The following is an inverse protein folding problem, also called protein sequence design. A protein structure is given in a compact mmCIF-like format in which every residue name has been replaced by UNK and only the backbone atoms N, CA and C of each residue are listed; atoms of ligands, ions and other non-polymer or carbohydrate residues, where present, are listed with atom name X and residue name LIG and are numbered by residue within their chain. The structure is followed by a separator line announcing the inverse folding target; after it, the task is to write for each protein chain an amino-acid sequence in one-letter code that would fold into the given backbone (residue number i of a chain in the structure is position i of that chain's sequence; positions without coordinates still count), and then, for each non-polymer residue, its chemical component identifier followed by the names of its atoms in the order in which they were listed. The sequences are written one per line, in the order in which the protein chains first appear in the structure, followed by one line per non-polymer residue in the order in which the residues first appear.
data_IF_358488311529
#
_entry.id   IF_358488311529
#
_cell.length_a   1.000
_cell.length_b   1.000
_cell.length_c   1.000
_cell.angle_alpha   90.00
_cell.angle_beta   90.00
_cell.angle_gamma   90.00
#
_symmetry.space_group_name_H-M   'P 1'
#
loop_
_entity.id
_entity.type
_entity.pdbx_description
1 polymer ?
#
# COMPACT_ATOMS: atom_id res chain seq x y z
N UNK A 1 -56.91 -18.00 -50.56
CA UNK A 1 -55.78 -17.03 -50.73
C UNK A 1 -55.49 -16.90 -49.45
N UNK A 2 -54.14 -18.06 -48.94
CA UNK A 2 -53.39 -17.90 -47.65
C UNK A 2 -52.15 -17.30 -47.21
N UNK A 3 -52.99 -16.21 -46.44
CA UNK A 3 -51.33 -15.39 -46.23
C UNK A 3 -50.55 -16.03 -45.06
N UNK A 4 -49.50 -16.27 -45.08
CA UNK A 4 -48.33 -16.31 -44.65
C UNK A 4 -47.89 -15.50 -43.95
N UNK A 5 -47.87 -15.57 -42.57
CA UNK A 5 -47.19 -14.66 -41.58
C UNK A 5 -45.68 -15.04 -41.40
N UNK A 6 -44.47 -14.31 -41.78
CA UNK A 6 -43.35 -14.61 -41.53
C UNK A 6 -42.94 -14.10 -39.98
N UNK A 7 -42.94 -14.78 -39.20
CA UNK A 7 -41.95 -14.11 -37.67
C UNK A 7 -40.63 -13.99 -37.70
N UNK A 8 -40.02 -12.98 -37.64
CA UNK A 8 -38.49 -12.33 -38.03
C UNK A 8 -38.17 -11.94 -36.66
N UNK A 9 -37.48 -13.58 -36.26
CA UNK A 9 -36.91 -13.83 -34.74
C UNK A 9 -35.54 -12.50 -34.54
N UNK A 10 -36.03 -12.14 -33.90
CA UNK A 10 -34.25 -11.03 -33.89
C UNK A 10 -33.81 -11.71 -32.65
N UNK A 11 -32.42 -12.46 -33.09
CA UNK A 11 -31.60 -12.84 -32.04
C UNK A 11 -30.91 -11.71 -31.55
N UNK A 12 -31.06 -11.17 -30.00
CA UNK A 12 -30.15 -10.25 -30.18
C UNK A 12 -29.12 -11.21 -29.29
N UNK A 13 -27.89 -11.07 -30.07
CA UNK A 13 -26.53 -11.63 -29.47
C UNK A 13 -25.81 -10.20 -28.34
N UNK A 14 -26.33 -10.74 -27.13
CA UNK A 14 -25.60 -9.68 -25.82
C UNK A 14 -23.90 -10.32 -26.47
N UNK A 15 -23.34 -8.61 -26.80
CA UNK A 15 -21.71 -9.05 -26.44
C UNK A 15 -21.68 -8.35 -25.60
N UNK A 16 -21.76 -8.99 -23.99
CA UNK A 16 -21.04 -8.54 -22.64
C UNK A 16 -19.52 -8.35 -23.40
N UNK A 17 -19.41 -6.69 -23.04
CA UNK A 17 -17.91 -6.25 -23.49
C UNK A 17 -17.06 -6.79 -22.17
N UNK A 18 -16.08 -7.90 -21.81
CA UNK A 18 -15.24 -7.87 -20.90
C UNK A 18 -14.87 -6.66 -20.42
N UNK A 19 -14.57 -6.96 -18.77
CA UNK A 19 -14.48 -5.93 -18.05
C UNK A 19 -12.74 -6.05 -18.33
N UNK A 20 -12.09 -4.59 -18.65
CA UNK A 20 -10.87 -4.49 -19.06
C UNK A 20 -9.79 -4.88 -18.01
N UNK A 21 -9.06 -5.01 -18.00
CA UNK A 21 -7.80 -5.58 -16.68
C UNK A 21 -7.45 -4.68 -15.88
N UNK A 22 -7.08 -4.55 -14.93
CA UNK A 22 -6.96 -3.43 -13.75
C UNK A 22 -5.40 -3.37 -13.63
N UNK A 23 -4.74 -2.60 -13.15
CA UNK A 23 -3.27 -2.21 -12.81
C UNK A 23 -2.72 -1.53 -11.75
N UNK A 24 -2.75 -2.55 -10.74
CA UNK A 24 -1.92 -1.52 -9.13
C UNK A 24 -1.11 -1.94 -9.14
N UNK A 25 -0.26 -0.99 -8.35
CA UNK A 25 1.56 -0.60 -8.16
C UNK A 25 1.17 -0.71 -6.63
N UNK A 26 1.96 -1.37 -6.07
CA UNK A 26 2.95 -0.92 -4.46
C UNK A 26 4.10 -0.50 -4.53
N UNK A 27 4.48 0.17 -3.73
CA UNK A 27 5.25 1.02 -3.37
C UNK A 27 6.16 0.73 -2.08
N UNK A 28 7.53 0.67 -2.27
CA UNK A 28 8.07 0.88 -0.80
C UNK A 28 7.68 2.20 0.17
N UNK A 29 8.98 2.05 1.01
CA UNK A 29 8.34 2.99 2.44
C UNK A 29 9.00 4.18 1.36
N UNK A 30 7.76 5.91 1.78
CA UNK A 30 8.04 6.56 1.36
C UNK A 30 8.36 8.08 2.91
N UNK A 31 9.46 8.75 2.96
CA UNK A 31 9.69 9.18 3.85
C UNK A 31 10.24 10.35 3.31
N UNK A 32 9.56 11.25 3.57
CA UNK A 32 9.92 13.02 3.54
C UNK A 32 10.38 14.02 4.13
N UNK A 33 11.38 13.29 4.96
CA UNK A 33 11.96 14.05 5.91
C UNK A 33 13.80 13.78 5.64
N UNK A 34 14.59 14.20 6.89
CA UNK A 34 16.04 14.03 6.54
C UNK A 34 16.16 14.27 5.21
N UNK A 35 17.10 13.31 4.72
CA UNK A 35 18.20 13.57 3.53
C UNK A 35 17.25 13.63 2.51
N UNK A 36 15.97 13.21 2.15
CA UNK A 36 14.39 13.42 1.38
C UNK A 36 14.30 14.51 1.41
N UNK A 37 13.96 15.81 2.60
CA UNK A 37 13.80 16.68 2.75
C UNK A 37 14.93 17.89 2.37
N UNK A 38 15.77 17.47 2.47
CA UNK A 38 17.41 18.19 2.07
C UNK A 38 17.41 18.09 0.44
N UNK A 39 17.03 16.83 -0.40
CA UNK A 39 16.59 16.74 -1.56
C UNK A 39 15.62 17.76 -2.38
N UNK A 40 14.33 17.89 -1.62
CA UNK A 40 13.18 18.31 -1.96
C UNK A 40 13.58 19.79 -1.69
N UNK A 41 14.14 20.25 -0.84
CA UNK A 41 14.70 21.75 -0.81
C UNK A 41 15.64 22.22 -1.41
N UNK A 42 16.53 21.64 -2.10
CA UNK A 42 17.64 21.58 -3.25
C UNK A 42 17.08 21.70 -4.57
N UNK A 43 16.13 21.00 -4.88
CA UNK A 43 15.43 20.47 -6.55
C UNK A 43 14.08 20.11 -6.63
N UNK A 44 13.37 20.90 -5.92
CA UNK A 44 11.53 20.76 -5.78
C UNK A 44 11.04 19.32 -5.41
N UNK A 45 10.42 19.23 -5.10
CA UNK A 45 10.03 17.84 -4.47
C UNK A 45 9.50 16.87 -5.64
N UNK A 46 9.48 17.15 -7.13
CA UNK A 46 9.41 16.89 -8.70
C UNK A 46 10.43 15.73 -9.15
N UNK A 47 11.89 16.24 -8.27
CA UNK A 47 12.98 15.76 -8.33
C UNK A 47 12.93 14.21 -7.85
N UNK A 48 12.08 14.00 -7.02
CA UNK A 48 12.24 12.69 -5.93
C UNK A 48 11.38 11.92 -7.41
N UNK A 49 10.91 12.20 -8.42
CA UNK A 49 10.40 11.13 -9.77
C UNK A 49 11.13 10.99 -10.59
N UNK A 50 12.26 11.41 -10.93
CA UNK A 50 12.71 11.36 -11.78
C UNK A 50 13.72 10.36 -12.07
N UNK A 51 13.44 9.32 -11.95
CA UNK A 51 14.19 8.09 -12.01
C UNK A 51 13.32 7.11 -12.95
N UNK A 52 12.15 8.00 -13.71
CA UNK A 52 11.80 6.87 -14.78
C UNK A 52 10.26 6.06 -14.07
N UNK A 53 9.97 6.33 -12.94
CA UNK A 53 9.04 5.51 -12.89
C UNK A 53 7.48 6.00 -12.95
N UNK A 54 7.57 7.35 -13.19
CA UNK A 54 5.68 8.07 -13.67
C UNK A 54 5.59 7.36 -15.25
N UNK A 55 6.69 6.27 -15.94
CA UNK A 55 6.02 5.48 -16.80
C UNK A 55 4.87 4.32 -16.65
N UNK A 56 5.54 4.16 -15.00
CA UNK A 56 4.86 2.50 -14.39
C UNK A 56 3.73 2.96 -13.82
N UNK A 57 3.24 4.04 -12.90
CA UNK A 57 2.53 4.83 -12.70
C UNK A 57 1.29 5.38 -13.57
N UNK A 58 1.78 6.29 -14.38
CA UNK A 58 0.74 6.27 -15.31
C UNK A 58 0.01 4.61 -16.16
N UNK A 59 0.71 4.11 -15.96
CA UNK A 59 0.15 2.22 -16.23
C UNK A 59 -0.77 1.74 -15.40
N UNK A 60 -0.92 2.55 -14.36
CA UNK A 60 -1.53 1.82 -13.15
C UNK A 60 -2.95 2.49 -13.18
N UNK A 61 -3.99 1.82 -12.87
CA UNK A 61 -5.56 3.27 -11.82
C UNK A 61 -4.85 2.43 -10.56
N UNK A 62 -4.37 2.85 -10.06
CA UNK A 62 -4.33 2.01 -8.62
C UNK A 62 -2.73 2.40 -8.35
N UNK A 63 -2.05 3.93 -7.74
CA UNK A 63 -0.95 3.59 -7.10
C UNK A 63 -0.95 3.49 -5.06
N UNK A 64 -0.51 2.23 -4.68
CA UNK A 64 -0.60 2.75 -3.54
C UNK A 64 0.69 2.69 -2.47
N UNK A 65 1.20 3.73 -2.05
CA UNK A 65 2.46 4.15 -1.52
C UNK A 65 2.40 3.75 0.53
N UNK A 66 3.39 3.86 0.91
CA UNK A 66 3.37 3.39 2.15
C UNK A 66 4.54 4.60 3.00
N UNK A 67 3.44 5.86 3.19
CA UNK A 67 3.94 7.13 3.92
C UNK A 67 4.13 6.89 5.04
N UNK A 68 5.37 6.80 4.97
CA UNK A 68 6.44 6.37 6.95
C UNK A 68 6.94 7.83 7.20
N UNK A 69 5.97 8.71 7.22
CA UNK A 69 6.07 10.33 8.61
C UNK A 69 4.71 10.92 8.07
N UNK A 70 4.40 11.41 9.52
CA UNK A 70 3.36 12.45 9.87
C UNK A 70 3.14 13.78 8.62
N UNK A 71 2.45 13.56 7.32
CA UNK A 71 2.48 15.33 6.83
C UNK A 71 1.67 16.27 7.21
N UNK A 72 2.16 17.32 8.55
CA UNK A 72 1.40 17.86 9.06
C UNK A 72 2.41 19.33 9.48
N UNK A 73 1.56 20.38 9.77
CA UNK A 73 2.36 21.46 10.42
C UNK A 73 2.38 21.45 12.13
N UNK A 74 1.69 20.26 12.46
CA UNK A 74 1.45 20.12 13.90
C UNK A 74 2.83 19.62 14.23
N UNK A 75 3.55 20.31 15.13
CA UNK A 75 4.83 19.97 15.84
C UNK A 75 4.28 19.63 17.61
N UNK A 76 4.09 18.37 17.77
CA UNK A 76 3.67 17.30 18.84
C UNK A 76 4.43 15.88 18.85
N UNK A 77 6.03 16.17 19.10
CA UNK A 77 6.84 14.91 18.73
C UNK A 77 6.15 13.98 19.77
N UNK A 78 6.03 13.07 20.01
CA UNK A 78 6.09 11.62 20.67
C UNK A 78 7.50 11.45 21.29
N UNK A 79 7.74 10.64 22.12
CA UNK A 79 9.15 10.53 22.98
C UNK A 79 9.26 9.12 21.98
N UNK A 80 10.40 9.27 21.29
CA UNK A 80 10.77 8.15 20.49
C UNK A 80 12.20 8.70 19.91
N UNK A 81 13.38 7.73 19.69
CA UNK A 81 13.81 7.92 19.07
C UNK A 81 14.55 8.44 17.67
N UNK A 82 13.51 8.02 16.80
CA UNK A 82 13.40 8.76 15.44
C UNK A 82 11.80 9.23 15.38
N UNK A 83 12.13 10.78 14.88
CA UNK A 83 10.85 11.14 14.54
C UNK A 83 10.58 12.26 13.32
N UNK A 84 9.67 12.59 12.41
CA UNK A 84 9.59 12.52 11.26
C UNK A 84 8.48 13.31 10.89
N UNK A 85 8.21 14.33 10.07
CA UNK A 85 7.31 14.87 10.13
C UNK A 85 7.66 15.90 8.78
N UNK A 86 6.35 15.50 7.59
CA UNK A 86 6.93 16.07 6.34
C UNK A 86 6.31 17.56 6.12
N UNK A 87 6.27 18.18 5.37
CA UNK A 87 5.36 19.31 5.03
C UNK A 87 4.44 18.72 4.05
N UNK A 88 3.00 18.99 4.47
CA UNK A 88 1.52 18.42 3.69
C UNK A 88 1.58 19.20 2.10
N UNK A 89 2.05 20.46 1.58
CA UNK A 89 2.26 21.28 0.78
C UNK A 89 3.19 19.95 -0.67
N UNK A 90 3.46 18.84 -0.21
CA UNK A 90 4.78 17.95 -1.01
C UNK A 90 3.52 17.04 -1.16
N UNK A 91 2.63 16.57 -0.66
CA UNK A 91 1.48 15.72 -1.06
C UNK A 91 0.93 15.98 -2.63
N UNK A 92 0.82 16.91 -2.90
CA UNK A 92 0.44 17.80 -4.00
C UNK A 92 1.36 17.28 -5.51
N UNK A 93 2.76 16.86 -5.31
CA UNK A 93 3.44 16.38 -6.10
C UNK A 93 3.19 14.72 -6.39
N UNK A 94 3.31 13.79 -5.25
CA UNK A 94 2.63 12.53 -4.94
C UNK A 94 1.20 12.56 -5.96
N UNK A 95 0.30 13.24 -5.61
CA UNK A 95 -0.80 13.05 -6.19
C UNK A 95 -0.79 13.30 -7.90
N UNK A 96 0.23 14.31 -8.52
CA UNK A 96 0.88 14.81 -10.07
C UNK A 96 1.43 13.72 -10.43
N UNK A 97 2.05 13.04 -9.90
CA UNK A 97 3.10 11.95 -10.26
C UNK A 97 2.23 10.29 -10.43
N UNK A 98 0.68 10.58 -9.29
CA UNK A 98 0.00 9.19 -10.07
C UNK A 98 -0.42 8.61 -8.45
N UNK A 99 0.26 8.42 -7.46
CA UNK A 99 0.23 8.33 -6.10
C UNK A 99 -1.35 8.42 -6.06
N UNK A 100 -2.18 7.51 -5.66
CA UNK A 100 -3.71 7.58 -5.60
C UNK A 100 -4.03 6.90 -3.95
N UNK A 101 -3.25 6.24 -3.48
CA UNK A 101 -3.39 6.33 -2.20
C UNK A 101 -2.58 6.00 -1.07
N UNK A 102 -2.09 6.58 0.33
CA UNK A 102 -1.60 6.21 1.01
C UNK A 102 -1.71 5.57 2.60
N UNK A 103 -1.05 4.39 2.78
CA UNK A 103 -1.07 3.52 4.01
C UNK A 103 -0.35 4.52 4.98
N UNK A 104 -1.10 4.06 6.33
CA UNK A 104 -0.81 5.17 7.48
C UNK A 104 -0.33 3.88 8.74
N UNK A 105 -0.81 2.39 8.09
CA UNK A 105 -0.49 1.66 8.94
C UNK A 105 0.76 0.72 9.39
N UNK A 106 1.60 2.56 10.17
CA UNK A 106 2.94 2.22 10.32
C UNK A 106 3.45 2.64 11.59
N UNK A 107 4.59 2.62 11.91
CA UNK A 107 4.94 2.94 12.96
C UNK A 107 5.08 4.46 13.13
N UNK A 108 5.53 5.36 12.01
CA UNK A 108 5.52 6.61 12.04
C UNK A 108 5.03 7.82 11.51
N UNK A 109 3.24 6.61 11.70
CA UNK A 109 2.45 7.71 10.95
C UNK A 109 2.27 8.63 12.60
N UNK A 110 2.44 8.29 13.88
CA UNK A 110 2.16 9.27 14.82
C UNK A 110 3.10 9.66 15.65
N UNK A 111 4.01 9.91 14.58
CA UNK A 111 4.92 10.67 15.74
C UNK A 111 4.88 11.76 15.84
N UNK A 112 3.96 13.04 15.43
CA UNK A 112 3.55 13.73 15.90
C UNK A 112 2.33 13.66 16.48
N UNK A 113 2.09 13.05 17.55
CA UNK A 113 0.75 12.40 18.45
C UNK A 113 -0.12 12.14 17.29
N UNK A 114 -1.83 12.15 18.04
CA UNK A 114 -2.96 11.64 18.12
C UNK A 114 -3.44 12.64 17.00
N UNK A 115 -3.21 13.77 17.39
CA UNK A 115 -3.91 15.08 16.37
C UNK A 115 -2.77 15.66 14.70
N UNK A 116 -1.68 14.98 14.64
CA UNK A 116 -0.84 14.88 13.87
C UNK A 116 -1.52 13.97 13.02
N UNK A 117 -1.29 12.64 13.51
CA UNK A 117 -2.26 11.69 12.58
C UNK A 117 -3.24 11.71 11.94
N UNK A 118 -4.22 12.48 12.45
CA UNK A 118 -6.05 13.02 12.17
C UNK A 118 -5.25 13.99 11.00
N UNK A 119 -4.53 15.05 11.53
CA UNK A 119 -3.70 16.43 10.23
C UNK A 119 -3.71 15.67 8.80
N UNK A 120 -2.48 14.93 9.18
CA UNK A 120 -2.04 14.13 8.27
C UNK A 120 -3.17 13.32 7.48
N UNK A 121 -4.09 12.66 8.03
CA UNK A 121 -5.03 11.75 7.28
C UNK A 121 -5.95 12.87 6.39
N UNK A 122 -6.73 14.42 6.74
CA UNK A 122 -6.91 15.23 6.44
C UNK A 122 -6.10 15.82 5.05
N UNK A 123 -4.75 16.07 5.33
CA UNK A 123 -4.08 16.82 4.35
C UNK A 123 -4.11 15.74 3.18
N UNK A 124 -4.10 14.56 3.50
CA UNK A 124 -3.45 13.56 1.89
C UNK A 124 -5.18 13.23 1.51
N UNK A 125 -6.08 13.74 2.62
CA UNK A 125 -7.62 14.11 1.52
C UNK A 125 -7.61 15.04 0.36
N UNK A 126 -7.07 16.25 1.53
CA UNK A 126 -7.33 17.44 0.65
C UNK A 126 -6.09 18.19 -0.55
N UNK A 127 -5.46 16.89 -0.48
CA UNK A 127 -4.40 16.65 -1.88
C UNK A 127 -5.38 15.42 -3.18
N UNK A 128 -6.18 14.97 -2.99
CA UNK A 128 -7.21 14.47 -3.45
C UNK A 128 -6.37 13.05 -3.60
N UNK A 129 -5.48 12.39 -2.76
CA UNK A 129 -5.28 10.90 -2.19
C UNK A 129 -6.45 10.09 -0.95
N UNK A 130 -6.36 9.17 -1.47
CA UNK A 130 -6.99 8.39 -0.11
C UNK A 130 -6.52 7.82 1.00
N UNK A 131 -6.67 7.91 2.06
CA UNK A 131 -5.85 7.24 3.19
C UNK A 131 -6.05 6.41 3.72
N UNK A 132 -5.26 5.64 3.81
CA UNK A 132 -5.75 4.07 4.53
C UNK A 132 -5.10 3.78 5.69
N UNK A 133 -5.57 2.82 6.58
CA UNK A 133 -4.77 2.27 7.67
C UNK A 133 -5.04 3.48 8.84
N UNK A 134 -5.48 4.49 9.36
CA UNK A 134 -5.69 5.56 10.11
C UNK A 134 -6.80 6.20 10.41
N UNK A 135 -7.32 5.66 11.37
CA UNK A 135 -8.66 6.43 11.65
C UNK A 135 -8.74 7.40 12.96
N UNK A 136 -9.96 6.94 13.64
CA UNK A 136 -10.77 8.20 14.82
C UNK A 136 -10.82 7.21 15.90
N UNK A 137 -10.89 6.15 15.32
CA UNK A 137 -10.73 4.76 16.35
C UNK A 137 -10.41 3.59 15.50
N UNK A 138 -9.83 2.34 16.29
CA UNK A 138 -9.42 1.00 15.56
C UNK A 138 -10.13 0.66 14.78
N UNK A 139 -11.43 0.69 14.80
CA UNK A 139 -12.65 0.40 13.53
C UNK A 139 -11.83 0.77 12.30
N UNK A 140 -12.44 2.10 12.48
CA UNK A 140 -11.94 2.87 11.08
C UNK A 140 -11.12 2.86 10.71
N UNK A 141 -9.77 3.01 11.39
CA UNK A 141 -8.20 2.86 10.96
C UNK A 141 -8.51 1.61 10.45
N UNK A 142 -8.82 0.20 10.61
CA UNK A 142 -8.50 -0.77 10.51
C UNK A 142 -9.71 -1.39 8.78
N UNK A 143 -10.49 -0.58 8.54
CA UNK A 143 -11.61 -0.51 7.63
C UNK A 143 -10.72 -1.49 6.38
N UNK A 144 -11.04 -2.37 5.63
CA UNK A 144 -10.44 -2.51 4.58
C UNK A 144 -10.90 -1.84 3.43
N UNK A 145 -10.04 -0.87 2.48
CA UNK A 145 -9.60 -0.04 1.39
C UNK A 145 -10.61 -0.94 0.45
N UNK A 146 -11.70 -0.53 -0.25
CA UNK A 146 -11.93 -0.75 -1.81
C UNK A 146 -11.17 0.04 -2.68
N UNK A 147 -10.33 -0.67 -3.23
CA UNK A 147 -9.30 0.07 -4.51
C UNK A 147 -9.56 -0.47 -5.83
N UNK A 148 -10.85 -1.36 -6.58
CA UNK A 148 -11.20 -1.16 -7.31
C UNK A 148 -12.57 -2.41 -7.22
N UNK A 149 -13.84 -1.77 -8.20
CA UNK A 149 -14.92 -2.82 -8.32
C UNK A 149 -15.04 -3.49 -9.74
N UNK A 150 -14.12 -3.14 -10.49
CA UNK A 150 -13.72 -3.70 -11.84
C UNK A 150 -12.32 -4.20 -12.38
N UNK A 151 -12.43 -5.41 -12.60
CA UNK A 151 -12.98 -6.20 -13.07
C UNK A 151 -13.74 -7.08 -11.97
N UNK A 152 -13.05 -7.39 -10.87
CA UNK A 152 -13.36 -7.73 -9.68
C UNK A 152 -13.20 -6.77 -8.23
N UNK A 153 -14.14 -6.98 -7.29
CA UNK A 153 -13.86 -6.17 -6.20
C UNK A 153 -11.89 -6.49 -5.94
N UNK A 154 -11.17 -5.43 -5.46
CA UNK A 154 -10.05 -5.80 -4.76
C UNK A 154 -9.66 -5.12 -3.54
N UNK A 155 -9.78 -5.49 -2.66
CA UNK A 155 -9.35 -4.94 -1.43
C UNK A 155 -7.98 -5.04 -0.89
N UNK A 156 -8.11 -3.96 0.01
CA UNK A 156 -6.68 -3.85 0.83
C UNK A 156 -6.96 -4.27 2.15
N UNK A 157 -6.20 -4.64 2.90
CA UNK A 157 -6.79 -4.59 4.72
C UNK A 157 -4.56 -4.07 4.97
N UNK A 158 -4.93 -3.13 6.06
CA UNK A 158 -3.68 -2.52 6.43
C UNK A 158 -3.72 -2.88 7.59
N UNK A 159 -2.39 -3.62 8.39
CA UNK A 159 -2.13 -3.73 9.52
C UNK A 159 -0.96 -3.31 9.93
N UNK A 160 -0.53 -2.58 11.58
CA UNK A 160 1.17 -2.27 11.78
C UNK A 160 0.66 -3.53 12.65
N UNK A 161 1.96 -4.37 12.67
CA UNK A 161 2.77 -5.56 13.53
C UNK A 161 3.65 -5.21 14.42
N UNK A 162 3.93 -3.98 15.09
CA UNK A 162 4.92 -3.12 15.74
C UNK A 162 4.08 -2.74 16.87
N UNK A 163 5.13 -2.61 17.65
CA UNK A 163 4.53 -1.65 19.31
C UNK A 163 4.75 0.02 18.33
N UNK A 164 3.87 0.52 19.12
CA UNK A 164 3.93 1.82 18.75
C UNK A 164 4.79 2.47 20.47
N UNK A 165 5.56 3.05 19.97
CA UNK A 165 7.03 3.34 20.44
C UNK A 165 6.40 4.49 21.80
N UNK A 166 6.13 4.49 23.36
CA UNK A 166 5.65 5.09 23.97
C UNK A 166 3.82 5.73 23.84
N UNK A 167 3.67 5.25 23.02
CA UNK A 167 2.34 5.44 22.58
C UNK A 167 1.23 4.21 23.35
N UNK A 168 0.42 4.34 24.08
CA UNK A 168 -1.10 3.34 24.56
C UNK A 168 -1.87 2.85 23.27
N UNK A 169 -2.16 1.66 23.61
CA UNK A 169 -3.01 1.04 22.44
C UNK A 169 -4.40 1.55 23.17
N UNK A 170 -4.94 2.46 22.08
CA UNK A 170 -6.40 2.80 22.98
C UNK A 170 -7.37 2.40 21.58
N UNK A 171 -8.26 1.67 21.82
CA UNK A 171 -8.77 1.31 20.65
C UNK A 171 -10.07 2.17 20.32
N UNK A 172 -10.46 3.29 21.26
CA UNK A 172 -11.59 4.25 21.31
C UNK A 172 -11.07 5.88 20.51
N UNK A 173 -9.46 5.93 20.39
CA UNK A 173 -8.65 7.00 20.12
C UNK A 173 -8.39 6.77 18.72
N UNK A 174 -7.97 8.07 17.73
CA UNK A 174 -7.12 8.15 17.07
C UNK A 174 -6.17 7.28 16.91
N UNK A 175 -6.20 6.42 15.91
CA UNK A 175 -5.02 5.28 15.89
C UNK A 175 -4.71 5.16 14.54
N UNK A 176 -3.60 4.24 14.27
CA UNK A 176 -3.34 3.34 13.21
C UNK A 176 -3.98 1.92 12.99
N UNK A 177 -4.00 0.87 12.00
CA UNK A 177 -4.89 -0.05 12.04
C UNK A 177 -3.93 -0.93 12.87
N UNK A 178 -4.18 -1.36 13.84
CA UNK A 178 -2.81 -2.29 14.94
C UNK A 178 -3.89 -3.37 15.72
N UNK A 179 -4.83 -3.59 15.18
CA UNK A 179 -6.10 -4.71 15.70
C UNK A 179 -5.23 -6.19 15.79
N UNK A 180 -5.28 -6.83 17.14
CA UNK A 180 -4.92 -7.89 17.29
C UNK A 180 -5.13 -8.98 16.02
N UNK A 181 -4.07 -9.95 15.90
CA UNK A 181 -3.96 -11.09 14.89
C UNK A 181 -5.20 -12.14 14.36
N UNK A 182 -5.78 -12.31 15.54
CA UNK A 182 -7.66 -12.68 14.95
C UNK A 182 -8.48 -12.03 14.45
N UNK A 183 -8.63 -10.89 14.77
CA UNK A 183 -9.24 -10.02 14.56
C UNK A 183 -8.86 -9.38 12.94
N UNK A 184 -7.65 -9.65 12.40
CA UNK A 184 -6.92 -9.22 11.22
C UNK A 184 -7.33 -10.32 9.98
N UNK A 185 -7.43 -11.63 11.03
CA UNK A 185 -7.52 -13.01 10.17
C UNK A 185 -9.11 -12.99 10.02
N UNK A 186 -10.14 -12.73 11.05
CA UNK A 186 -11.57 -12.71 10.40
C UNK A 186 -11.75 -11.78 10.32
N UNK A 187 -11.18 -10.51 9.50
CA UNK A 187 -11.23 -9.54 8.73
C UNK A 187 -11.45 -10.12 7.15
N UNK A 188 -10.06 -10.50 7.05
CA UNK A 188 -9.95 -11.18 6.05
C UNK A 188 -10.68 -12.47 5.46
N UNK A 189 -10.83 -13.05 6.12
CA UNK A 189 -12.04 -14.25 6.08
C UNK A 189 -13.85 -13.78 6.06
N UNK A 190 -13.88 -12.82 6.80
CA UNK A 190 -15.67 -11.86 6.22
C UNK A 190 -15.24 -11.67 4.99
N UNK A 191 -13.96 -10.80 4.31
CA UNK A 191 -14.35 -10.68 3.24
C UNK A 191 -14.35 -11.32 1.83
N UNK A 192 -13.59 -12.55 1.73
CA UNK A 192 -13.42 -13.87 1.35
C UNK A 192 -14.84 -14.53 1.60
N UNK A 193 -15.69 -14.85 2.37
CA UNK A 193 -16.95 -15.16 2.43
C UNK A 193 -18.05 -13.98 2.09
N UNK A 194 -17.92 -13.11 2.06
CA UNK A 194 -18.65 -12.00 1.51
C UNK A 194 -19.00 -12.27 0.14
N UNK A 195 -17.56 -12.49 -0.32
CA UNK A 195 -17.19 -12.39 -2.41
C UNK A 195 -16.20 -13.83 -2.33
N UNK A 196 -16.63 -14.60 -2.80
CA UNK A 196 -15.73 -15.73 -2.86
C UNK A 196 -14.52 -15.03 -4.47
N UNK A 197 -14.91 -13.86 -5.34
CA UNK A 197 -13.78 -13.53 -6.60
C UNK A 197 -13.42 -12.68 -6.36
N UNK A 198 -13.61 -11.84 -5.08
CA UNK A 198 -12.72 -10.71 -5.24
C UNK A 198 -11.33 -11.11 -4.75
N UNK A 199 -10.49 -10.24 -4.83
CA UNK A 199 -8.89 -9.97 -5.06
C UNK A 199 -8.66 -9.17 -3.25
N UNK A 200 -8.16 -10.22 -2.43
CA UNK A 200 -7.65 -9.51 -0.70
C UNK A 200 -6.68 -9.16 -0.56
N UNK A 201 -5.89 -8.17 -0.77
CA UNK A 201 -4.15 -8.05 -0.45
C UNK A 201 -4.48 -7.79 0.79
N UNK A 202 -3.16 -8.44 1.97
CA UNK A 202 -3.36 -7.73 2.96
C UNK A 202 -1.66 -7.06 3.01
N UNK A 203 -1.70 -5.58 3.72
CA UNK A 203 -0.19 -4.78 3.71
C UNK A 203 0.07 -4.64 4.96
N UNK A 204 1.39 -5.45 5.63
CA UNK A 204 1.34 -5.51 6.87
C UNK A 204 2.68 -4.50 7.04
N UNK A 205 3.12 -3.66 8.23
CA UNK A 205 3.95 -3.17 8.36
C UNK A 205 4.79 -4.05 9.82
N UNK A 206 5.85 -4.49 9.45
CA UNK A 206 6.37 -5.35 10.21
C UNK A 206 7.81 -5.91 10.37
N UNK A 207 8.04 -6.39 11.28
CA UNK A 207 9.68 -7.50 11.24
C UNK A 207 10.43 -6.42 11.99
N UNK A 208 12.19 -6.94 11.78
CA UNK A 208 13.01 -6.42 12.37
C UNK A 208 13.68 -5.63 11.00
N UNK A 209 14.36 -4.30 11.18
CA UNK A 209 14.74 -3.15 10.66
C UNK A 209 15.85 -3.89 10.10
N UNK A 210 16.64 -3.86 8.81
CA UNK A 210 17.65 -4.02 8.35
C UNK A 210 17.75 -5.71 8.08
N UNK A 211 16.56 -6.65 8.15
CA UNK A 211 16.72 -7.91 7.72
C UNK A 211 16.53 -8.32 6.39
N UNK A 212 17.70 -9.47 6.08
CA UNK A 212 16.81 -10.03 4.51
C UNK A 212 16.08 -11.35 4.51
N UNK A 213 15.62 -11.82 5.65
CA UNK A 213 14.91 -12.67 5.80
C UNK A 213 13.52 -12.34 6.84
N UNK A 214 12.40 -13.03 6.53
CA UNK A 214 11.52 -13.28 7.70
C UNK A 214 11.58 -14.04 9.00
N UNK A 215 11.57 -13.81 10.00
CA UNK A 215 11.47 -14.89 10.78
C UNK A 215 10.29 -15.59 11.15
N UNK A 216 10.40 -16.30 11.76
CA UNK A 216 9.33 -17.99 11.86
C UNK A 216 7.85 -17.38 11.97
N UNK A 217 7.85 -16.72 13.49
CA UNK A 217 6.72 -15.91 13.02
C UNK A 217 5.67 -15.01 12.61
N UNK A 218 6.38 -14.23 11.60
CA UNK A 218 6.37 -13.44 10.07
C UNK A 218 5.96 -14.42 9.73
N UNK A 219 6.67 -15.57 9.46
CA UNK A 219 6.24 -17.08 8.00
C UNK A 219 4.85 -17.24 8.54
N UNK A 220 4.80 -17.95 9.79
CA UNK A 220 3.45 -18.15 10.43
C UNK A 220 2.51 -17.23 10.45
N UNK A 221 2.34 -16.16 10.13
CA UNK A 221 1.09 -15.84 10.45
C UNK A 221 1.05 -14.86 9.16
N UNK A 222 1.74 -14.88 7.75
CA UNK A 222 1.81 -14.78 6.31
C UNK A 222 1.14 -15.90 6.01
N UNK A 223 0.82 -17.58 6.63
CA UNK A 223 0.25 -18.82 5.60
C UNK A 223 -0.95 -18.66 6.09
N UNK A 224 -1.04 -17.99 7.69
CA UNK A 224 -2.52 -18.18 8.12
C UNK A 224 -3.33 -16.72 6.90
N UNK A 225 -2.60 -15.61 7.26
CA UNK A 225 -3.46 -14.62 6.47
C UNK A 225 -4.00 -15.14 4.99
N UNK A 226 -2.84 -16.25 4.42
CA UNK A 226 -3.24 -16.76 2.82
C UNK A 226 -4.46 -17.62 3.28
N UNK A 227 -4.42 -18.23 4.20
CA UNK A 227 -5.06 -19.86 4.16
C UNK A 227 -6.43 -19.18 4.69
N UNK A 228 -6.59 -17.76 5.55
CA UNK A 228 -7.95 -17.26 5.65
C UNK A 228 -8.25 -16.72 4.60
N UNK A 229 -7.63 -16.45 3.39
CA UNK A 229 -8.64 -15.80 2.12
C UNK A 229 -7.45 -14.69 1.75
N UNK A 230 -6.70 -14.27 1.65
CA UNK A 230 -5.54 -13.15 1.44
C UNK A 230 -5.00 -13.80 -0.30
N UNK A 231 -5.23 -13.19 -0.94
CA UNK A 231 -4.64 -13.77 -2.59
C UNK A 231 -3.11 -12.96 -2.52
N UNK A 232 -2.66 -12.04 -1.61
CA UNK A 232 -1.26 -11.37 -1.77
C UNK A 232 -0.71 -10.85 -0.67
N UNK A 233 0.32 -10.96 0.14
CA UNK A 233 0.69 -9.92 0.91
C UNK A 233 1.80 -9.02 0.60
N UNK A 234 1.85 -7.87 0.85
CA UNK A 234 2.88 -6.43 0.64
C UNK A 234 2.99 -5.92 1.83
N UNK A 235 4.38 -6.57 2.17
CA UNK A 235 4.81 -5.95 3.26
C UNK A 235 5.75 -4.89 3.33
N UNK A 236 6.10 -4.03 4.59
CA UNK A 236 7.36 -2.78 4.81
C UNK A 236 7.97 -3.11 6.26
N UNK A 237 8.61 -1.91 6.49
CA UNK A 237 9.08 -1.93 7.75
C UNK A 237 10.38 -2.22 7.30
N UNK A 238 11.58 -2.96 6.76
CA UNK A 238 12.55 -3.86 7.65
C UNK A 238 13.64 -2.53 6.77
N UNK A 239 12.86 -1.73 5.87
CA UNK A 239 13.90 -1.15 4.77
C UNK A 239 14.80 -1.83 3.68
N UNK A 240 14.70 -3.05 3.68
CA UNK A 240 15.25 -3.60 2.83
C UNK A 240 14.12 -5.05 2.10
N UNK A 241 14.69 -4.78 0.92
CA UNK A 241 14.06 -6.42 0.28
C UNK A 241 14.12 -7.74 0.82
N UNK A 242 13.35 -8.34 1.81
CA UNK A 242 13.39 -9.33 1.73
C UNK A 242 12.98 -10.44 0.89
N UNK A 243 12.89 -11.90 1.03
CA UNK A 243 12.57 -13.00 0.70
C UNK A 243 11.22 -12.52 -0.22
N UNK A 244 10.73 -13.60 -1.48
CA UNK A 244 9.31 -13.82 -1.87
C UNK A 244 9.01 -14.87 -1.82
N UNK A 245 8.06 -15.13 -1.43
CA UNK A 245 7.78 -16.71 -1.16
C UNK A 245 5.98 -16.88 -1.88
N UNK A 246 6.14 -17.90 -2.56
CA UNK A 246 4.99 -18.90 -3.13
C UNK A 246 4.30 -19.80 -2.26
N UNK A 247 3.59 -19.46 -1.97
CA UNK A 247 2.25 -20.31 -1.04
C UNK A 247 1.02 -20.23 -1.38
N UNK A 248 0.83 -21.52 -1.99
CA UNK A 248 -0.28 -22.13 -2.53
C UNK A 248 -0.63 -21.44 -3.58
N UNK A 249 0.28 -20.31 -4.35
CA UNK A 249 0.29 -20.10 -5.35
C UNK A 249 -0.34 -19.09 -5.11
N UNK A 250 0.30 -18.28 -4.34
CA UNK A 250 0.24 -16.48 -3.45
C UNK A 250 1.37 -16.28 -3.08
N UNK A 251 1.67 -14.75 -4.17
CA UNK A 251 2.89 -14.12 -2.95
C UNK A 251 2.51 -13.92 -1.93
N UNK A 252 3.81 -13.50 -1.20
CA UNK A 252 3.81 -12.98 -0.02
C UNK A 252 5.42 -12.48 -0.23
N UNK A 253 4.96 -11.37 -0.19
CA UNK A 253 6.54 -10.27 -0.14
C UNK A 253 6.61 -9.47 1.67
N UNK A 254 7.30 -10.38 2.14
CA UNK A 254 7.37 -9.99 3.33
C UNK A 254 8.32 -8.82 3.53
N UNK A 255 9.12 -8.12 2.92
CA UNK A 255 9.32 -6.42 2.73
C UNK A 255 9.55 -6.19 1.22
N UNK A 256 8.95 -5.12 0.82
CA UNK A 256 9.34 -4.47 -0.58
C UNK A 256 10.60 -3.62 -0.51
N UNK A 257 11.05 -3.11 0.82
CA UNK A 257 11.86 -2.25 1.02
C UNK A 257 11.62 -1.04 0.89
N UNK A 258 12.73 0.32 0.71
CA UNK A 258 12.32 1.64 0.48
C UNK A 258 11.57 2.02 -0.59
N UNK A 259 11.28 3.31 -1.02
CA UNK A 259 10.69 3.66 -2.38
C UNK A 259 11.77 5.08 -2.25
N UNK A 260 11.33 6.05 -1.76
CA UNK A 260 11.29 7.40 -1.45
C UNK A 260 12.14 7.57 -0.23
N UNK A 261 13.54 7.61 -0.14
CA UNK A 261 14.32 7.44 1.20
C UNK A 261 15.62 8.22 1.03
N UNK A 262 16.27 8.55 2.04
CA UNK A 262 17.58 8.53 2.17
C UNK A 262 18.45 7.17 2.88
N UNK A 263 18.71 6.08 1.82
CA UNK A 263 18.94 5.26 2.36
C UNK A 263 20.89 5.16 3.17
N UNK A 264 20.87 4.54 4.52
CA UNK A 264 22.02 4.74 5.07
C UNK A 264 23.02 3.78 4.88
N UNK A 265 22.24 2.70 4.58
CA UNK A 265 23.61 1.38 4.34
C UNK A 265 23.13 1.12 2.66
N UNK A 266 23.83 0.41 2.49
CA UNK A 266 23.85 0.16 0.51
C UNK A 266 22.61 -1.07 0.55
N UNK A 267 22.64 -1.92 1.47
CA UNK A 267 20.95 -3.10 1.51
C UNK A 267 19.80 -2.26 1.32
N UNK A 268 19.56 -1.23 2.00
CA UNK A 268 18.84 -0.35 1.80
C UNK A 268 17.99 0.59 0.55
N UNK A 269 19.35 0.47 -0.29
CA UNK A 269 18.74 1.17 -1.29
C UNK A 269 18.32 0.47 -2.64
N UNK A 270 18.07 -1.14 -2.27
CA UNK A 270 17.90 -2.05 -3.32
C UNK A 270 16.52 -2.18 -3.02
N UNK A 271 15.62 -2.31 -3.36
CA UNK A 271 14.19 -2.55 -3.61
C UNK A 271 13.50 -3.03 -4.92
N UNK A 272 11.79 -3.24 -4.57
CA UNK A 272 10.83 -3.65 -5.21
C UNK A 272 9.80 -2.60 -5.62
N UNK A 273 9.18 -2.44 -6.48
CA UNK A 273 7.52 -2.01 -6.69
C UNK A 273 6.81 -3.56 -7.19
N UNK A 274 6.15 -3.81 -6.71
CA UNK A 274 4.70 -4.79 -7.03
C UNK A 274 3.63 -4.28 -7.72
N UNK A 275 3.42 -4.89 -9.39
CA UNK A 275 2.21 -4.70 -9.77
C UNK A 275 1.23 -5.83 -9.90
N UNK A 276 0.24 -5.56 -9.88
CA UNK A 276 -0.99 -6.69 -9.59
C UNK A 276 -1.96 -6.04 -10.67
N UNK A 277 -1.92 -7.31 -11.63
CA UNK A 277 -2.95 -6.76 -12.97
C UNK A 277 -3.72 -7.79 -12.27
N UNK A 278 -4.82 -7.53 -12.28
CA UNK A 278 -6.06 -8.08 -12.08
C UNK A 278 -7.20 -8.19 -13.55
N UNK A 279 -7.60 -9.36 -13.76
CA UNK A 279 -8.80 -9.60 -14.96
C UNK A 279 -9.31 -10.50 -14.39
N UNK A 280 -10.58 -10.53 -15.01
CA UNK A 280 -12.00 -11.35 -14.68
C UNK A 280 -11.65 -12.60 -13.90
N UNK A 281 -10.40 -13.32 -14.46
CA UNK A 281 -10.10 -14.41 -14.30
C UNK A 281 -9.03 -15.24 -13.12
N UNK A 282 -8.19 -13.98 -13.03
CA UNK A 282 -7.15 -14.24 -12.37
C UNK A 282 -6.50 -12.90 -11.47
N UNK A 283 -5.13 -13.45 -10.85
CA UNK A 283 -4.26 -12.21 -10.75
C UNK A 283 -2.74 -12.26 -10.78
N UNK A 284 -2.59 -11.85 -11.45
CA UNK A 284 -0.97 -11.58 -11.85
C UNK A 284 -0.30 -11.10 -11.38
N UNK A 285 1.31 -11.32 -10.67
CA UNK A 285 1.81 -10.40 -9.80
C UNK A 285 3.47 -10.21 -10.64
N UNK A 286 4.06 -8.92 -10.51
CA UNK A 286 5.48 -8.96 -11.07
C UNK A 286 5.89 -7.97 -10.00
N UNK A 287 7.20 -8.24 -10.12
CA UNK A 287 8.39 -7.44 -9.45
C UNK A 287 8.91 -6.41 -10.47
N UNK A 288 9.29 -5.08 -9.90
CA UNK A 288 9.96 -4.44 -10.99
C UNK A 288 10.92 -3.83 -9.73
N UNK A 289 12.17 -4.54 -10.26
CA UNK A 289 12.98 -3.57 -9.34
C UNK A 289 13.51 -2.25 -9.50
N UNK A 290 14.00 -1.80 -8.28
CA UNK A 290 14.00 -0.48 -7.95
C UNK A 290 15.56 -0.17 -7.26
N UNK A 291 16.42 0.74 -7.15
CA UNK A 291 17.53 1.27 -7.00
C UNK A 291 17.26 2.93 -6.52
N UNK A 292 17.74 3.22 -5.31
CA UNK A 292 17.37 4.29 -4.77
C UNK A 292 18.97 4.99 -4.92
N UNK A 293 18.99 6.21 -5.96
CA UNK A 293 20.12 6.98 -6.16
C UNK A 293 19.58 8.75 -5.87
N UNK A 294 20.53 8.52 -4.44
CA UNK A 294 20.42 10.02 -3.85
C UNK A 294 19.04 10.75 -3.82
N UNK A 295 18.34 9.57 -2.94
CA UNK A 295 16.73 9.66 -2.41
C UNK A 295 15.89 9.62 -3.78
N UNK A 296 16.18 9.21 -5.12
CA UNK A 296 15.33 8.78 -5.86
C UNK A 296 14.82 7.79 -6.29
N UNK A 297 13.99 7.15 -6.21
CA UNK A 297 13.72 5.90 -6.74
C UNK A 297 14.04 5.22 -8.66
N UNK A 298 14.53 4.80 -8.72
CA UNK A 298 15.36 4.39 -10.07
C UNK A 298 14.98 3.25 -10.94
N UNK A 299 14.20 2.95 -11.72
CA UNK A 299 14.10 1.47 -12.66
C UNK A 299 15.37 1.16 -12.88
N UNK A 300 15.27 -0.03 -12.56
CA UNK A 300 16.58 -0.82 -12.76
C UNK A 300 15.94 -2.26 -13.45
N UNK A 301 17.50 -2.86 -14.15
CA UNK A 301 16.68 -4.41 -14.93
C UNK A 301 16.65 -5.75 -14.24
N UNK A 302 17.82 -5.30 -13.10
CA UNK A 302 17.62 -6.76 -12.12
C UNK A 302 18.83 -6.36 -11.02
N UNK A 303 18.66 -6.86 -10.13
CA UNK A 303 19.66 -6.84 -8.78
C UNK A 303 20.70 -7.42 -8.86
#
# INVERSE_FOLDING_TARGET
MKRYSILLAVSMVFISALAADINIVFTGDILLDRGVRRAINRHGVDHLFSGGIDSIFRSAQVVVGNLECPATKIVSPVQKLFIFRAEPEWLGALKAHGITHLNLANNHSIDQGREGLMDTRRNIIAAGITPIGAGQNMDEASEPVLLASEPRNVWLVPSLRLALENYSYLTDKPCVSQEPMDSLLNRVHRLRKADSTAVIIVSLHWGGEHTLRPISRQRWDAHQLIRAGADALICHHTHTLQTIEDFHGKKIYYSIGNFIFDPTRPLNSQTCMVRLKVSETGLETETIPVEIRNCVPTIVDHF
#
